data_IF_036484739249
#
_entry.id   IF_036484739249
#
_cell.length_a   1.000
_cell.length_b   1.000
_cell.length_c   1.000
_cell.angle_alpha   90.00
_cell.angle_beta   90.00
_cell.angle_gamma   90.00
#
_symmetry.space_group_name_H-M   'P 1'
#
loop_
_entity.id
_entity.type
_entity.pdbx_description
1 polymer ?
#
# COMPACT_ATOMS: atom_id res chain seq x y z
N UNK A 1 4.70 10.82 17.22
CA UNK A 1 3.92 9.26 16.86
C UNK A 1 3.96 9.56 15.55
N UNK A 2 4.73 8.90 14.38
CA UNK A 2 4.50 9.73 13.03
C UNK A 2 3.36 8.93 12.48
N UNK A 3 2.70 9.04 11.12
CA UNK A 3 1.20 8.96 10.81
C UNK A 3 1.65 7.38 10.42
N UNK A 4 2.90 6.63 10.30
CA UNK A 4 2.92 4.77 10.11
C UNK A 4 2.60 4.20 11.71
N UNK A 5 3.36 4.86 12.60
CA UNK A 5 3.28 4.16 13.95
C UNK A 5 2.05 4.42 14.57
N UNK A 6 1.09 5.66 14.38
CA UNK A 6 -0.38 5.79 14.70
C UNK A 6 -1.27 5.02 13.56
N UNK A 7 -1.08 4.84 12.58
CA UNK A 7 -1.96 3.80 11.90
C UNK A 7 -1.99 2.68 12.26
N UNK A 8 -0.68 1.99 12.81
CA UNK A 8 0.08 0.13 13.43
C UNK A 8 -1.11 0.10 14.73
N UNK A 9 -0.97 1.77 14.96
CA UNK A 9 -1.29 1.87 16.95
C UNK A 9 -3.19 1.32 16.38
N UNK A 10 -3.55 2.31 15.71
CA UNK A 10 -5.01 2.44 15.35
C UNK A 10 -5.44 0.98 14.67
N UNK A 11 -5.30 0.54 13.71
CA UNK A 11 -5.58 -0.38 12.69
C UNK A 11 -4.54 -1.57 12.60
N UNK A 12 -3.63 -2.05 13.19
CA UNK A 12 -2.74 -2.86 12.72
C UNK A 12 -3.08 -3.95 14.07
N UNK A 13 -2.69 -5.13 13.87
CA UNK A 13 -3.16 -6.46 14.48
C UNK A 13 -1.46 -6.79 15.40
N UNK A 14 -1.50 -6.76 16.63
CA UNK A 14 0.08 -6.50 17.11
C UNK A 14 0.44 -7.91 17.09
N UNK A 15 -0.40 -9.45 17.66
CA UNK A 15 -0.08 -10.38 17.45
C UNK A 15 0.30 -11.41 15.82
N UNK A 16 0.28 -10.70 14.98
CA UNK A 16 0.23 -11.19 13.67
C UNK A 16 1.38 -10.45 12.53
N UNK A 17 2.05 -9.25 13.26
CA UNK A 17 2.81 -8.53 12.13
C UNK A 17 4.19 -9.29 12.38
N UNK A 18 4.91 -9.36 11.62
CA UNK A 18 6.40 -9.63 11.46
C UNK A 18 7.31 -8.85 10.60
N UNK A 19 8.59 -8.13 11.30
CA UNK A 19 9.31 -7.20 10.51
C UNK A 19 9.51 -7.99 9.32
N UNK A 20 9.85 -7.44 8.28
CA UNK A 20 10.43 -7.77 7.31
C UNK A 20 11.91 -7.49 6.57
N UNK A 21 12.30 -8.56 6.37
CA UNK A 21 14.05 -7.88 6.22
C UNK A 21 14.33 -7.18 5.22
N UNK A 22 15.09 -6.27 5.44
CA UNK A 22 15.56 -5.00 4.60
C UNK A 22 16.18 -5.66 3.07
N UNK A 23 17.11 -6.58 3.26
CA UNK A 23 16.93 -7.75 2.07
C UNK A 23 16.60 -8.33 0.93
N UNK A 24 15.15 -8.69 1.72
CA UNK A 24 14.07 -9.00 0.71
C UNK A 24 13.46 -7.40 0.33
N UNK A 25 13.58 -6.85 0.78
CA UNK A 25 12.79 -5.30 0.54
C UNK A 25 13.68 -5.11 -0.98
N UNK A 26 14.93 -4.77 -0.68
CA UNK A 26 16.34 -4.68 -1.75
C UNK A 26 16.01 -5.62 -3.02
N UNK A 27 15.71 -6.98 -2.80
CA UNK A 27 15.67 -8.32 -3.68
C UNK A 27 14.20 -7.68 -4.67
N UNK A 28 13.29 -7.08 -4.11
CA UNK A 28 12.27 -6.47 -4.90
C UNK A 28 12.38 -5.39 -5.53
N UNK A 29 13.06 -4.83 -5.10
CA UNK A 29 13.59 -3.13 -5.69
C UNK A 29 14.05 -3.53 -7.03
N UNK A 30 14.75 -4.32 -7.08
CA UNK A 30 15.69 -5.31 -8.54
C UNK A 30 14.88 -5.61 -9.03
N UNK A 31 13.78 -6.40 -8.68
CA UNK A 31 13.01 -6.74 -9.57
C UNK A 31 12.05 -5.98 -10.24
N UNK A 32 11.74 -4.70 -9.78
CA UNK A 32 11.27 -3.74 -10.53
C UNK A 32 12.20 -2.76 -11.17
N UNK A 33 12.97 -3.02 -10.88
CA UNK A 33 14.46 -1.83 -11.21
C UNK A 33 13.81 -0.27 -10.24
N UNK A 34 13.20 -0.29 -9.00
CA UNK A 34 12.89 1.14 -8.47
C UNK A 34 13.24 1.07 -7.37
N UNK A 35 13.62 2.18 -6.47
CA UNK A 35 13.83 2.31 -5.09
C UNK A 35 12.23 2.66 -4.77
N UNK A 36 12.20 1.92 -3.77
CA UNK A 36 10.55 2.54 -2.68
C UNK A 36 11.09 2.99 -1.96
N UNK A 37 9.41 4.28 -1.20
CA UNK A 37 9.44 5.55 -0.93
C UNK A 37 10.13 5.05 0.47
N UNK A 38 10.72 5.25 1.19
CA UNK A 38 11.18 5.33 2.73
C UNK A 38 9.93 5.48 3.83
N UNK A 39 9.11 5.95 3.53
CA UNK A 39 7.95 5.63 4.43
C UNK A 39 7.11 4.31 4.23
N UNK A 40 7.10 3.67 3.41
CA UNK A 40 6.49 2.63 3.10
C UNK A 40 7.58 0.63 3.38
N UNK A 41 8.91 1.60 3.46
CA UNK A 41 9.89 0.51 3.84
C UNK A 41 10.06 0.51 5.05
N UNK A 42 9.86 1.75 5.71
CA UNK A 42 9.92 2.41 7.50
C UNK A 42 8.63 1.03 7.92
N UNK A 43 7.03 1.29 7.78
CA UNK A 43 6.33 0.33 7.93
C UNK A 43 6.71 -1.27 7.34
N UNK A 44 7.44 -1.59 6.88
CA UNK A 44 7.61 -3.20 6.70
C UNK A 44 8.77 -3.96 7.67
N UNK A 45 9.87 -2.62 7.72
CA UNK A 45 10.91 -3.24 8.45
C UNK A 45 11.03 -2.80 9.62
N UNK A 46 9.83 -2.29 10.55
CA UNK A 46 9.69 -1.52 11.68
C UNK A 46 8.66 -2.55 12.27
N UNK A 47 7.76 -2.67 11.45
CA UNK A 47 6.24 -3.44 11.67
C UNK A 47 5.70 -4.81 10.89
N UNK A 48 6.17 -4.68 9.76
CA UNK A 48 5.79 -5.75 8.67
C UNK A 48 4.20 -5.65 8.02
N UNK A 49 3.80 -6.78 7.54
CA UNK A 49 2.52 -6.24 6.97
C UNK A 49 1.35 -6.03 7.62
N UNK A 50 0.27 -4.83 7.14
CA UNK A 50 -0.93 -5.00 8.20
C UNK A 50 -1.66 -5.38 7.73
N UNK A 51 -2.80 -5.87 8.57
CA UNK A 51 -4.39 -6.52 7.67
C UNK A 51 -5.44 -5.81 9.18
N UNK A 52 -5.88 -5.06 8.36
CA UNK A 52 -7.02 -4.18 9.10
C UNK A 52 -8.60 -3.91 8.40
N UNK A 53 -8.92 -5.15 8.01
CA UNK A 53 -10.87 -5.13 8.10
C UNK A 53 -11.16 -4.26 9.05
N UNK A 54 -10.87 -4.02 9.88
CA UNK A 54 -12.25 -2.90 11.39
C UNK A 54 -11.71 -1.53 9.87
N UNK A 55 -11.45 -0.99 9.40
CA UNK A 55 -11.35 0.20 8.74
C UNK A 55 -12.28 -0.01 7.76
N UNK A 56 -12.62 -1.20 7.11
CA UNK A 56 -14.02 -1.46 6.73
C UNK A 56 -14.91 -0.63 7.36
N UNK A 57 -15.41 -1.94 8.68
CA UNK A 57 -16.19 -1.59 9.57
C UNK A 57 -16.62 -0.08 9.70
N UNK A 58 -15.18 0.47 10.63
CA UNK A 58 -15.42 2.34 10.61
C UNK A 58 -15.50 3.00 9.46
N UNK A 59 -15.33 2.70 8.34
CA UNK A 59 -15.92 3.43 6.51
C UNK A 59 -17.21 3.71 6.56
N UNK A 60 -18.06 2.22 7.22
CA UNK A 60 -19.71 2.14 6.78
C UNK A 60 -20.29 2.49 7.59
N UNK A 61 -20.00 2.75 9.13
CA UNK A 61 -20.53 2.90 10.25
C UNK A 61 -20.37 5.00 10.19
N UNK A 62 -19.12 5.48 9.62
CA UNK A 62 -19.19 6.94 9.34
C UNK A 62 -19.80 7.68 8.15
N UNK A 63 -20.50 6.35 7.35
CA UNK A 63 -21.00 6.80 5.89
C UNK A 63 -19.95 7.85 5.39
N UNK A 64 -18.60 7.58 5.66
CA UNK A 64 -18.04 8.34 4.24
C UNK A 64 -17.29 7.67 3.46
N UNK A 65 -16.93 8.54 2.32
CA UNK A 65 -16.79 8.34 0.65
C UNK A 65 -15.31 7.53 0.81
N UNK A 66 -14.54 7.39 1.47
CA UNK A 66 -13.44 6.63 1.53
C UNK A 66 -13.08 5.30 1.24
N UNK A 67 -12.19 4.87 -0.12
CA UNK A 67 -12.05 3.13 0.02
C UNK A 67 -10.73 2.63 0.74
N UNK A 68 -10.89 1.49 1.96
CA UNK A 68 -10.37 1.34 2.73
C UNK A 68 -9.71 0.33 2.48
N UNK A 69 -8.44 0.33 3.25
CA UNK A 69 -7.32 -0.95 2.98
C UNK A 69 -7.95 -2.14 3.72
N UNK A 70 -7.25 -2.76 3.44
CA UNK A 70 -7.87 -4.54 4.04
C UNK A 70 -6.21 -5.06 4.28
N UNK A 71 -5.58 -5.26 3.18
CA UNK A 71 -4.11 -6.11 3.27
C UNK A 71 -3.30 -5.30 2.78
N UNK A 72 -1.70 -5.29 3.17
CA UNK A 72 -0.87 -5.06 3.00
C UNK A 72 -0.30 -6.42 2.28
N UNK A 73 -0.19 -6.22 0.80
CA UNK A 73 0.75 -7.90 -0.05
C UNK A 73 1.85 -7.92 0.68
N UNK A 74 1.83 -9.51 0.71
CA UNK A 74 3.88 -10.10 0.86
C UNK A 74 4.20 -9.57 -0.13
N UNK A 75 5.89 -9.34 -0.17
CA UNK A 75 6.49 -9.05 -1.06
C UNK A 75 6.80 -9.66 -2.59
N UNK A 76 6.28 -10.93 -2.27
CA UNK A 76 5.55 -11.87 -3.55
C UNK A 76 4.68 -11.55 -4.14
N UNK A 77 3.78 -11.45 -3.45
CA UNK A 77 2.39 -10.76 -4.02
C UNK A 77 2.47 -9.47 -4.53
N UNK A 78 3.29 -8.57 -4.22
CA UNK A 78 3.55 -7.25 -4.68
C UNK A 78 3.94 -7.50 -5.98
N UNK A 79 4.98 -8.55 -6.30
CA UNK A 79 5.30 -8.37 -7.60
C UNK A 79 4.67 -9.47 -8.93
N UNK A 80 4.39 -10.72 -8.00
CA UNK A 80 3.02 -11.38 -9.18
C UNK A 80 1.92 -10.51 -9.11
N UNK A 81 1.07 -10.03 -8.36
CA UNK A 81 -0.15 -9.58 -8.44
C UNK A 81 0.21 -8.29 -9.39
N UNK A 82 1.45 -7.46 -9.28
CA UNK A 82 1.54 -5.87 -9.89
C UNK A 82 1.69 -6.66 -11.69
N UNK A 83 2.27 -7.86 -12.03
CA UNK A 83 2.27 -8.70 -13.05
C UNK A 83 1.33 -9.02 -14.07
N UNK A 84 0.21 -9.54 -13.04
CA UNK A 84 -1.00 -10.66 -13.30
C UNK A 84 -1.87 -9.34 -13.50
N UNK A 85 -1.89 -8.08 -13.12
CA UNK A 85 -3.17 -6.97 -13.29
C UNK A 85 -2.47 -6.40 -14.48
N UNK A 86 -1.03 -6.44 -14.74
CA UNK A 86 -1.05 -6.19 -16.33
C UNK A 86 -1.43 -6.83 -17.13
N UNK A 87 -1.62 -8.08 -16.72
CA UNK A 87 -1.61 -8.72 -17.99
C UNK A 87 -3.69 -8.86 -18.21
N UNK A 88 -4.44 -8.23 -17.29
CA UNK A 88 -5.70 -8.01 -17.37
C UNK A 88 -6.47 -7.12 -17.59
N UNK A 89 -5.33 -6.13 -18.04
CA UNK A 89 -5.63 -4.39 -18.62
C UNK A 89 -5.33 -3.43 -18.22
N UNK A 90 -4.41 -3.55 -16.75
CA UNK A 90 -3.70 -2.57 -16.01
C UNK A 90 -2.70 -1.85 -16.77
N UNK A 91 -2.73 -0.56 -16.85
CA UNK A 91 -1.70 0.27 -17.65
C UNK A 91 -0.35 -0.16 -16.65
N UNK A 92 0.94 -0.84 -17.80
CA UNK A 92 2.34 -0.76 -16.76
C UNK A 92 2.84 0.13 -15.92
N UNK A 93 3.67 0.23 -15.33
CA UNK A 93 4.40 1.06 -14.53
C UNK A 93 4.11 0.76 -13.22
N UNK A 94 2.61 0.06 -12.76
CA UNK A 94 2.43 0.21 -11.24
C UNK A 94 2.99 -0.74 -10.27
N UNK A 95 3.26 -0.02 -8.71
CA UNK A 95 3.47 -1.41 -7.96
C UNK A 95 2.64 -1.87 -6.80
N UNK A 96 2.09 -2.68 -6.69
CA UNK A 96 0.72 -3.42 -6.03
C UNK A 96 1.53 -3.03 -4.56
N UNK A 97 0.86 -2.27 -3.68
CA UNK A 97 1.12 -3.13 -2.64
C UNK A 97 -0.09 -2.91 -1.63
N UNK A 98 -0.91 -2.90 -1.53
CA UNK A 98 -1.96 -3.08 -0.96
C UNK A 98 -3.62 -3.09 -1.52
N UNK A 99 -4.66 -3.76 -0.81
CA UNK A 99 -5.99 -4.18 -1.34
C UNK A 99 -6.41 -3.98 -0.64
N UNK A 100 -7.87 -3.52 -1.47
CA UNK A 100 -9.08 -3.48 -0.51
C UNK A 100 -9.79 -4.89 -0.32
N UNK A 101 -11.36 -4.90 0.35
CA UNK A 101 -11.82 -6.24 -0.04
C UNK A 101 -12.66 -6.56 -1.05
N UNK A 102 -12.81 -6.01 -2.25
CA UNK A 102 -13.08 -5.97 -3.40
C UNK A 102 -12.41 -6.43 -5.05
N UNK A 103 -11.01 -6.67 -4.47
CA UNK A 103 -10.07 -6.10 -5.17
C UNK A 103 -9.35 -5.58 -6.42
N UNK A 104 -9.74 -4.17 -5.51
CA UNK A 104 -9.11 -3.16 -6.28
C UNK A 104 -7.85 -2.79 -5.36
N UNK A 105 -6.77 -2.64 -6.19
CA UNK A 105 -5.58 -2.41 -5.32
C UNK A 105 -5.15 -0.88 -5.09
N UNK A 106 -4.30 -0.70 -4.11
CA UNK A 106 -3.58 0.73 -3.97
C UNK A 106 -1.93 0.19 -3.93
N UNK A 107 -1.67 1.70 -5.46
CA UNK A 107 0.06 1.24 -5.90
C UNK A 107 0.96 2.31 -5.56
N UNK A 108 1.72 2.53 -6.29
CA UNK A 108 3.05 3.43 -6.49
C UNK A 108 3.20 3.18 -8.01
N UNK A 109 3.69 4.69 -8.59
CA UNK A 109 4.32 4.70 -10.09
C UNK A 109 5.68 4.20 -10.10
N UNK A 110 6.27 3.48 -10.73
CA UNK A 110 7.29 3.39 -11.18
C UNK A 110 8.29 4.29 -11.49
N UNK A 111 7.78 5.34 -12.24
CA UNK A 111 7.91 6.80 -12.31
C UNK A 111 8.63 7.79 -11.30
N UNK A 112 7.80 7.27 -10.51
CA UNK A 112 7.63 8.12 -8.59
C UNK A 112 8.69 7.44 -7.99
N UNK A 113 9.62 6.46 -8.52
CA UNK A 113 10.45 5.58 -7.62
C UNK A 113 11.63 5.34 -8.25
N UNK A 114 12.78 6.22 -9.04
CA UNK A 114 13.37 6.54 -10.13
C UNK A 114 15.19 6.26 -9.06
N UNK A 115 14.55 7.43 -8.05
CA UNK A 115 15.48 7.58 -7.10
C UNK A 115 15.18 7.45 -5.80
N UNK A 116 16.25 7.50 -4.44
CA UNK A 116 15.79 7.48 -2.81
C UNK A 116 14.45 8.94 -2.68
N UNK A 117 13.78 8.81 -2.36
CA UNK A 117 12.58 9.89 -1.14
C UNK A 117 12.35 9.10 -0.12
N UNK A 118 11.86 10.24 0.15
CA UNK A 118 11.13 10.05 1.76
C UNK A 118 9.57 9.21 1.42
N UNK A 119 9.07 9.76 0.32
CA UNK A 119 7.29 9.61 0.15
C UNK A 119 7.32 9.54 -1.32
N UNK A 120 6.44 8.78 -1.65
CA UNK A 120 5.57 8.60 -3.17
C UNK A 120 3.79 8.84 -2.81
N UNK A 121 3.15 9.42 -4.02
CA UNK A 121 2.13 9.64 -4.38
C UNK A 121 1.14 7.90 -4.32
N UNK A 122 0.06 7.76 -3.52
CA UNK A 122 -1.12 6.55 -3.40
C UNK A 122 -2.03 6.49 -4.86
N UNK A 123 -1.73 5.90 -5.66
CA UNK A 123 -2.84 5.86 -6.57
C UNK A 123 -3.51 4.61 -6.46
N UNK A 124 -4.96 4.96 -7.01
CA UNK A 124 -6.05 3.68 -6.38
C UNK A 124 -6.23 2.96 -8.05
N UNK A 125 -6.14 1.53 -8.09
CA UNK A 125 -7.06 0.78 -9.60
C UNK A 125 -7.78 0.60 -9.36
N UNK A 126 -8.69 0.45 -10.07
CA UNK A 126 -10.31 0.14 -9.93
C UNK A 126 -10.62 -0.93 -10.40
N UNK A 127 -10.50 -2.37 -10.22
CA UNK A 127 -10.22 -3.31 -11.10
C UNK A 127 -11.55 -3.54 -12.09
N UNK A 128 -12.95 -3.13 -11.34
CA UNK A 128 -14.29 -3.18 -12.45
C UNK A 128 -14.41 -2.11 -13.64
N UNK A 129 -13.67 -1.21 -13.69
CA UNK A 129 -13.42 0.11 -14.18
C UNK A 129 -12.01 0.12 -15.22
N UNK A 130 -11.01 -0.81 -14.68
CA UNK A 130 -10.15 -0.48 -15.10
C UNK A 130 -9.07 0.74 -15.04
N UNK A 131 -9.32 1.62 -14.17
CA UNK A 131 -8.91 2.98 -13.77
C UNK A 131 -7.90 3.08 -13.32
N UNK A 132 -6.78 4.00 -13.17
CA UNK A 132 -5.92 4.22 -12.13
C UNK A 132 -6.15 5.76 -11.40
N UNK A 133 -6.50 6.34 -10.60
CA UNK A 133 -6.66 7.13 -10.08
C UNK A 133 -5.69 7.68 -8.75
N UNK A 134 -4.89 9.06 -8.72
CA UNK A 134 -4.26 9.09 -7.23
C UNK A 134 -5.47 9.66 -6.37
N UNK A 135 -5.17 9.00 -5.35
CA UNK A 135 -5.86 9.06 -3.71
C UNK A 135 -5.25 9.99 -2.83
N UNK A 136 -3.82 10.09 -2.99
CA UNK A 136 -3.21 10.67 -1.95
C UNK A 136 -2.09 11.34 -2.75
N UNK A 137 -1.49 12.60 -2.06
CA UNK A 137 -0.38 12.64 -2.54
C UNK A 137 0.75 12.36 -1.95
N UNK A 138 0.87 11.65 -0.51
CA UNK A 138 2.00 10.74 -0.40
C UNK A 138 1.31 9.82 0.16
N UNK A 139 2.45 9.02 0.57
CA UNK A 139 2.18 7.28 1.17
C UNK A 139 1.62 8.04 3.02
N UNK A 140 2.32 8.47 3.53
CA UNK A 140 1.74 8.69 4.77
C UNK A 140 0.68 9.37 5.29
N UNK A 141 0.51 10.70 3.81
CA UNK A 141 -0.88 11.22 4.15
C UNK A 141 -2.39 10.62 3.86
N UNK A 142 -1.99 8.95 2.82
CA UNK A 142 -2.46 8.35 2.68
C UNK A 142 -3.39 7.37 3.59
N UNK A 143 -2.16 7.34 4.94
CA UNK A 143 -2.39 6.65 6.04
C UNK A 143 -3.09 7.62 6.87
N UNK A 144 -2.97 8.73 6.81
CA UNK A 144 -4.03 9.70 7.76
C UNK A 144 -5.19 9.38 7.57
N UNK A 145 -5.56 9.17 6.31
CA UNK A 145 -6.78 9.33 6.03
C UNK A 145 -7.79 8.03 6.46
N UNK A 146 -6.80 7.46 6.99
CA UNK A 146 -7.53 6.13 7.83
C UNK A 146 -7.44 6.47 9.53
N UNK A 147 -6.34 7.29 9.58
CA UNK A 147 -5.81 7.53 11.26
C UNK A 147 -6.77 8.91 11.52
N UNK A 148 -7.34 9.63 10.92
CA UNK A 148 -8.76 10.53 10.88
C UNK A 148 -9.80 9.68 10.77
N UNK A 149 -9.69 8.63 10.88
CA UNK A 149 -11.83 8.01 11.00
C UNK A 149 -11.81 7.71 12.62
#
# INVERSE_FOLDING_TARGET
>A
MNSIDLFVKNWGSKNAMVPINSDDIAELEAKFDVVLPDAYKYLLTTYGLVHSPNVLTRICDLGVDVSEVQDFLSLDDVFSLSKLYEMTGMEKGHILFASDCKGNMFCFKQNDCTTKHEDSPVWFFNQGLCTVQKVSDSFSQWLDEFNNL
#
